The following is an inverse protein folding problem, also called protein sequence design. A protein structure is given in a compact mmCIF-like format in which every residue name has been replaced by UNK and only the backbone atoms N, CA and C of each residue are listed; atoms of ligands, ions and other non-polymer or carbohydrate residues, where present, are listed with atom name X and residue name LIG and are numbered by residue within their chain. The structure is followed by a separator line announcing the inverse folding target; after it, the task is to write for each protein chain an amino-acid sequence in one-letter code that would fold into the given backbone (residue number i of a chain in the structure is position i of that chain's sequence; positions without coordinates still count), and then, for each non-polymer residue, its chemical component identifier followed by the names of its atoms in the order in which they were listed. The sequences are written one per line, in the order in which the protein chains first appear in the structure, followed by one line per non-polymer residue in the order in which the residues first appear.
data_IF_600371515449
#
_entry.id   IF_600371515449
#
_cell.length_a   1.000
_cell.length_b   1.000
_cell.length_c   1.000
_cell.angle_alpha   90.00
_cell.angle_beta   90.00
_cell.angle_gamma   90.00
#
_symmetry.space_group_name_H-M   'P 1'
#
loop_
_entity.id
_entity.type
_entity.pdbx_description
1 polymer ?
#
# COMPACT_ATOMS: atom_id res chain seq x y z
N UNK A 1 -56.54 63.31 14.35
CA UNK A 1 -55.88 63.42 12.60
C UNK A 1 -54.91 61.98 12.99
N UNK A 2 -54.62 61.80 11.60
CA UNK A 2 -54.14 60.73 11.97
C UNK A 2 -53.76 59.17 12.74
N UNK A 3 -53.27 58.42 11.78
CA UNK A 3 -53.47 57.73 10.85
C UNK A 3 -53.72 56.19 10.72
N UNK A 4 -54.01 55.43 9.26
CA UNK A 4 -54.79 53.98 9.47
C UNK A 4 -52.83 53.26 9.58
N UNK A 5 -54.04 51.87 10.36
CA UNK A 5 -53.23 50.79 9.88
C UNK A 5 -53.80 49.79 9.27
N UNK A 6 -53.67 49.63 8.05
CA UNK A 6 -54.02 48.29 7.23
C UNK A 6 -53.15 47.23 7.32
N UNK A 7 -53.88 46.26 7.72
CA UNK A 7 -53.58 44.28 7.48
C UNK A 7 -53.20 44.49 6.24
N UNK A 8 -52.08 43.90 5.92
CA UNK A 8 -52.66 42.32 5.18
C UNK A 8 -51.89 40.65 5.40
N UNK A 9 -52.35 39.91 5.44
CA UNK A 9 -51.90 38.63 4.65
C UNK A 9 -50.90 37.71 5.61
N UNK A 10 -51.36 36.59 6.14
CA UNK A 10 -50.67 35.36 6.26
C UNK A 10 -49.78 35.27 4.71
N UNK A 11 -48.38 34.89 5.23
CA UNK A 11 -47.83 33.39 4.63
C UNK A 11 -47.02 33.10 4.74
N UNK A 12 -47.46 31.44 4.68
CA UNK A 12 -46.94 30.12 5.71
C UNK A 12 -45.80 29.61 4.58
N UNK A 13 -44.37 30.20 5.16
CA UNK A 13 -43.44 29.16 4.33
C UNK A 13 -43.04 27.90 5.20
N UNK A 14 -43.39 27.00 4.14
CA UNK A 14 -42.57 25.59 5.12
C UNK A 14 -41.04 25.73 5.12
N UNK A 15 -40.64 25.29 6.33
CA UNK A 15 -39.31 24.45 6.45
C UNK A 15 -38.66 23.43 5.44
N UNK A 16 -37.85 23.99 4.08
CA UNK A 16 -37.28 23.07 3.54
C UNK A 16 -35.83 22.45 4.44
N UNK A 17 -36.33 21.41 5.22
CA UNK A 17 -34.81 20.51 5.88
C UNK A 17 -34.47 20.41 4.64
N UNK A 18 -32.92 20.76 4.19
CA UNK A 18 -32.21 20.43 3.51
C UNK A 18 -31.47 19.18 4.11
N UNK A 19 -31.99 17.78 3.96
CA UNK A 19 -30.67 16.75 4.36
C UNK A 19 -29.83 16.77 3.71
N UNK A 20 -28.82 16.90 3.94
CA UNK A 20 -27.32 17.03 3.75
C UNK A 20 -26.81 15.23 3.69
N UNK A 21 -27.45 14.70 2.44
CA UNK A 21 -26.85 13.12 2.16
C UNK A 21 -25.12 13.17 2.55
N UNK A 22 -24.62 12.99 3.25
CA UNK A 22 -23.25 12.40 2.72
C UNK A 22 -23.50 11.41 2.41
N UNK A 23 -22.84 11.50 1.40
CA UNK A 23 -22.56 10.26 0.36
C UNK A 23 -21.49 10.09 0.88
N UNK A 24 -21.45 8.92 1.85
CA UNK A 24 -20.27 7.81 2.20
C UNK A 24 -19.92 7.46 0.92
N UNK A 25 -18.39 7.66 0.57
CA UNK A 25 -17.73 7.14 -0.39
C UNK A 25 -16.80 5.76 -0.38
N UNK A 26 -17.84 4.62 -0.58
CA UNK A 26 -17.78 3.29 -0.15
C UNK A 26 -16.35 3.32 -1.03
N UNK A 27 -14.96 3.28 -1.46
CA UNK A 27 -13.92 2.84 -1.92
C UNK A 27 -12.69 3.03 -1.32
N UNK A 28 -11.96 2.19 -0.78
CA UNK A 28 -10.56 2.88 -0.62
C UNK A 28 -9.53 3.28 -1.58
N UNK A 29 -9.54 4.63 -2.14
CA UNK A 29 -9.28 5.27 -2.66
C UNK A 29 -7.92 6.09 -1.97
N UNK A 30 -6.75 4.80 -2.08
CA UNK A 30 -5.51 5.28 -1.94
C UNK A 30 -5.16 6.55 -2.20
N UNK A 31 -5.33 7.61 -1.37
CA UNK A 31 -4.74 9.25 -1.41
C UNK A 31 -3.49 9.37 -2.56
N UNK A 32 -3.67 9.98 -3.27
CA UNK A 32 -2.41 10.19 -4.25
C UNK A 32 -1.60 10.66 -3.13
N UNK A 33 0.04 10.34 -3.30
CA UNK A 33 1.43 10.36 -2.86
C UNK A 33 1.98 11.32 -3.74
N UNK A 34 1.81 12.07 -4.32
CA UNK A 34 3.25 12.62 -5.42
C UNK A 34 4.20 13.40 -4.44
N UNK A 35 5.66 13.09 -5.28
CA UNK A 35 6.63 13.76 -4.92
C UNK A 35 6.34 14.73 -5.71
N UNK A 36 6.73 15.73 -4.53
CA UNK A 36 7.25 17.44 -4.75
C UNK A 36 8.79 17.21 -6.03
N UNK A 37 8.26 18.09 -6.89
CA UNK A 37 9.55 18.00 -7.84
C UNK A 37 11.31 18.68 -7.36
N UNK A 38 11.16 19.93 -6.23
CA UNK A 38 12.42 19.99 -5.57
C UNK A 38 13.17 18.51 -4.49
N UNK A 39 12.19 17.78 -4.21
CA UNK A 39 12.24 16.37 -3.59
C UNK A 39 13.15 15.32 -4.51
N UNK A 40 12.60 15.24 -5.24
CA UNK A 40 12.99 14.30 -6.71
C UNK A 40 14.32 14.41 -6.76
N UNK A 41 14.43 15.96 -7.44
CA UNK A 41 15.71 16.33 -7.76
C UNK A 41 17.04 16.19 -6.86
N UNK A 42 16.56 16.56 -5.28
CA UNK A 42 17.60 16.26 -4.38
C UNK A 42 17.90 15.04 -4.34
N UNK A 43 17.54 14.16 -4.55
CA UNK A 43 17.22 12.57 -4.16
C UNK A 43 18.19 11.85 -5.44
N UNK A 44 17.43 12.88 -6.78
CA UNK A 44 18.71 12.21 -7.83
C UNK A 44 19.55 12.54 -8.01
N UNK A 45 19.68 14.18 -7.79
CA UNK A 45 21.12 14.61 -7.95
C UNK A 45 22.53 13.31 -6.83
N UNK A 46 21.88 13.02 -5.56
CA UNK A 46 22.84 12.20 -4.18
C UNK A 46 22.71 10.89 -5.15
N UNK A 47 22.12 10.45 -6.07
CA UNK A 47 21.89 9.08 -6.62
C UNK A 47 22.97 9.20 -7.81
N UNK A 48 23.57 10.33 -8.24
CA UNK A 48 23.67 10.53 -9.92
C UNK A 48 23.02 10.55 -11.22
N UNK A 49 21.54 10.64 -10.98
CA UNK A 49 20.31 10.47 -11.56
C UNK A 49 19.94 11.78 -12.08
N UNK A 50 19.09 11.85 -13.38
CA UNK A 50 18.95 13.45 -13.33
C UNK A 50 17.49 12.89 -14.51
N UNK A 51 16.59 14.05 -14.39
CA UNK A 51 15.34 14.34 -15.31
C UNK A 51 14.26 13.27 -14.61
N UNK A 52 14.36 12.82 -13.31
CA UNK A 52 13.34 12.73 -12.43
C UNK A 52 11.95 13.70 -12.35
N UNK A 53 10.74 13.35 -12.92
CA UNK A 53 9.73 13.66 -12.72
C UNK A 53 8.82 12.83 -12.15
N UNK A 54 7.81 13.45 -11.50
CA UNK A 54 6.46 12.58 -10.85
C UNK A 54 5.81 11.56 -11.85
N UNK A 55 6.30 10.40 -11.89
CA UNK A 55 5.37 9.42 -13.17
C UNK A 55 4.29 9.25 -13.33
N UNK A 56 4.08 9.58 -14.43
CA UNK A 56 2.71 9.31 -15.02
C UNK A 56 2.12 8.33 -15.82
N UNK A 57 1.20 7.85 -16.13
CA UNK A 57 0.95 6.66 -17.04
C UNK A 57 0.95 7.56 -18.86
N UNK A 58 1.00 8.42 -18.87
CA UNK A 58 1.39 8.89 -20.22
C UNK A 58 2.40 9.58 -20.77
N UNK A 59 3.38 9.46 -19.81
CA UNK A 59 4.72 10.03 -19.79
C UNK A 59 5.53 8.90 -19.45
N UNK A 60 6.57 8.41 -19.97
CA UNK A 60 7.85 7.20 -19.48
C UNK A 60 8.71 8.46 -19.64
N UNK A 61 9.40 7.86 -18.30
CA UNK A 61 10.90 8.45 -17.82
C UNK A 61 11.64 7.60 -17.15
N UNK A 62 12.77 8.14 -16.56
CA UNK A 62 13.52 7.18 -15.73
C UNK A 62 13.31 6.40 -14.95
N UNK A 63 12.85 7.85 -13.93
CA UNK A 63 11.60 7.22 -12.55
C UNK A 63 10.16 6.59 -12.91
N UNK A 64 10.39 5.40 -12.84
CA UNK A 64 8.93 4.46 -13.11
C UNK A 64 7.89 4.46 -12.39
N UNK A 65 8.14 5.04 -10.82
CA UNK A 65 6.97 5.26 -9.85
C UNK A 65 7.41 5.27 -8.61
N UNK A 66 6.60 6.48 -8.56
CA UNK A 66 7.09 6.90 -6.91
C UNK A 66 6.28 7.20 -5.99
N UNK A 67 6.38 7.22 -4.84
CA UNK A 67 5.65 7.33 -3.89
C UNK A 67 6.17 8.25 -2.85
N UNK A 68 5.43 9.23 -2.20
CA UNK A 68 6.41 10.10 -1.15
C UNK A 68 4.88 10.72 -0.15
N UNK A 69 5.64 10.52 1.35
CA UNK A 69 4.48 11.52 2.27
C UNK A 69 5.30 11.71 3.61
N UNK A 70 4.76 12.50 4.11
CA UNK A 70 5.39 13.37 4.96
C UNK A 70 5.46 12.58 6.06
N UNK A 71 6.49 12.55 7.15
CA UNK A 71 6.82 11.87 8.21
C UNK A 71 5.76 11.84 9.36
N UNK A 72 5.30 11.22 9.78
CA UNK A 72 4.28 12.14 11.08
C UNK A 72 5.08 12.26 12.04
N UNK A 73 6.33 11.85 12.66
CA UNK A 73 6.84 12.12 13.76
C UNK A 73 7.43 13.24 13.64
N UNK A 74 7.89 13.49 12.28
CA UNK A 74 8.33 15.24 12.06
C UNK A 74 8.22 15.94 10.96
N UNK A 75 7.45 16.95 11.01
CA UNK A 75 7.02 17.33 9.41
C UNK A 75 8.04 17.98 8.13
N UNK A 76 9.35 17.93 9.13
CA UNK A 76 10.35 18.05 8.15
C UNK A 76 11.26 17.10 7.73
N UNK A 77 10.31 15.77 7.55
CA UNK A 77 10.83 14.73 7.28
C UNK A 77 9.95 14.21 6.09
N UNK A 78 10.21 13.08 5.26
CA UNK A 78 9.89 12.40 4.35
C UNK A 78 10.32 11.41 4.44
N UNK A 79 9.18 10.16 4.49
CA UNK A 79 9.46 9.02 3.63
C UNK A 79 9.26 7.98 2.19
N UNK A 80 10.18 7.91 1.21
CA UNK A 80 9.67 8.05 0.07
C UNK A 80 10.15 6.33 -0.10
N UNK A 81 8.84 5.63 -1.69
CA UNK A 81 9.47 4.76 -2.49
C UNK A 81 9.36 5.07 -3.49
N UNK A 82 10.38 4.54 -4.43
CA UNK A 82 10.98 5.04 -5.77
C UNK A 82 11.33 3.61 -6.47
N UNK A 83 10.53 3.56 -8.01
CA UNK A 83 11.23 3.11 -8.87
C UNK A 83 12.02 3.36 -10.20
N UNK A 84 13.37 3.18 -10.55
CA UNK A 84 13.71 4.06 -11.46
C UNK A 84 14.71 2.92 -12.24
N UNK A 85 15.29 3.30 -13.56
CA UNK A 85 16.04 2.45 -14.16
C UNK A 85 17.16 3.76 -14.09
N UNK A 86 18.64 3.02 -13.91
CA UNK A 86 19.69 4.20 -13.55
C UNK A 86 20.26 4.18 -15.10
N UNK A 87 19.96 3.20 -16.08
CA UNK A 87 20.62 3.08 -17.49
C UNK A 87 20.07 3.64 -18.66
N UNK A 88 18.47 4.04 -18.03
CA UNK A 88 17.47 4.26 -19.24
C UNK A 88 17.68 3.18 -20.62
N UNK A 89 18.15 2.05 -19.93
CA UNK A 89 17.73 1.12 -21.03
C UNK A 89 17.25 -0.13 -20.45
N UNK A 90 16.20 -0.46 -19.33
CA UNK A 90 15.70 -1.00 -18.91
C UNK A 90 14.39 -1.39 -20.21
N UNK A 91 13.83 -2.55 -20.27
CA UNK A 91 13.60 -3.08 -21.57
C UNK A 91 12.34 -2.99 -21.35
N UNK A 92 11.66 -3.70 -22.38
CA UNK A 92 9.79 -3.50 -22.02
C UNK A 92 9.65 -3.45 -21.13
N UNK A 93 8.36 -2.93 -20.70
CA UNK A 93 7.49 -3.65 -19.13
C UNK A 93 6.91 -4.82 -19.38
N UNK A 94 7.04 -5.20 -18.05
CA UNK A 94 7.57 -7.05 -17.60
C UNK A 94 8.51 -7.93 -17.69
N UNK A 95 9.53 -6.74 -18.33
CA UNK A 95 11.11 -7.53 -18.66
C UNK A 95 12.28 -6.68 -17.81
N UNK A 96 11.97 -5.39 -17.03
CA UNK A 96 13.12 -4.39 -16.73
C UNK A 96 13.44 -5.28 -15.44
N UNK A 97 14.70 -4.47 -14.97
CA UNK A 97 15.24 -4.68 -14.27
C UNK A 97 15.34 -3.53 -13.37
N UNK A 98 14.51 -2.95 -12.06
CA UNK A 98 14.56 -1.41 -11.62
C UNK A 98 15.46 -1.63 -10.45
N UNK A 99 15.88 -0.41 -10.19
CA UNK A 99 16.02 -0.25 -8.73
C UNK A 99 15.16 0.64 -7.77
N UNK A 100 14.77 -0.26 -6.60
CA UNK A 100 13.94 0.15 -6.14
C UNK A 100 14.80 1.01 -4.39
N UNK A 101 14.00 2.15 -4.15
CA UNK A 101 14.84 2.99 -3.22
C UNK A 101 13.64 3.52 -2.10
N UNK A 102 13.78 2.54 -0.63
CA UNK A 102 13.61 3.14 0.14
C UNK A 102 13.68 4.08 0.91
N UNK A 103 13.20 5.32 1.25
CA UNK A 103 14.05 6.38 2.05
C UNK A 103 13.50 7.18 3.14
N UNK A 104 13.62 7.58 4.54
CA UNK A 104 13.48 8.41 5.08
C UNK A 104 14.47 9.61 4.80
N UNK A 105 13.67 10.65 4.58
CA UNK A 105 14.81 11.81 3.20
C UNK A 105 13.97 13.33 4.73
N UNK A 106 15.18 14.50 4.50
CA UNK A 106 14.82 15.68 4.97
C UNK A 106 13.97 16.18 3.83
N UNK A 107 12.77 16.71 3.91
CA UNK A 107 12.08 16.77 3.33
C UNK A 107 12.31 18.05 1.90
N UNK A 108 12.93 18.95 3.10
CA UNK A 108 13.26 20.24 2.08
C UNK A 108 14.44 20.23 1.25
N UNK A 109 15.56 19.55 1.49
CA UNK A 109 16.75 19.40 0.19
C UNK A 109 16.30 17.56 0.07
N UNK A 110 15.66 16.56 0.55
CA UNK A 110 16.41 15.58 -0.27
C UNK A 110 16.91 14.54 0.63
N UNK A 111 18.02 15.12 1.55
CA UNK A 111 19.26 14.57 1.96
C UNK A 111 18.83 13.28 2.47
N UNK A 112 19.35 12.27 1.96
CA UNK A 112 19.50 10.65 3.58
C UNK A 112 19.09 10.70 4.49
N UNK A 113 18.78 10.86 5.13
CA UNK A 113 18.24 10.41 6.95
C UNK A 113 18.65 8.51 7.07
N UNK A 114 17.97 8.52 6.22
CA UNK A 114 17.73 6.42 6.65
C UNK A 114 17.71 5.63 4.84
N UNK A 115 18.47 5.38 4.58
CA UNK A 115 17.92 3.82 2.81
C UNK A 115 17.83 2.91 3.42
N UNK A 116 16.86 2.09 2.34
CA UNK A 116 17.32 0.85 1.72
C UNK A 116 17.10 0.74 0.31
N UNK A 117 18.17 -0.09 -0.62
CA UNK A 117 18.22 0.13 -2.16
C UNK A 117 17.98 -1.78 -1.83
N UNK A 118 17.03 -1.77 -2.86
CA UNK A 118 16.69 -2.97 -4.10
C UNK A 118 16.86 -2.89 -5.18
N UNK A 119 16.43 -4.32 -5.85
CA UNK A 119 15.80 -4.24 -7.21
C UNK A 119 14.26 -4.75 -6.91
N UNK A 120 13.73 -4.30 -8.24
CA UNK A 120 12.27 -4.95 -8.58
C UNK A 120 12.85 -5.73 -10.36
N UNK A 121 12.63 -7.29 -10.11
CA UNK A 121 12.73 -8.02 -11.49
C UNK A 121 11.02 -7.62 -12.18
N UNK A 122 10.80 -7.47 -13.22
CA UNK A 122 9.60 -7.68 -13.94
C UNK A 122 9.66 -8.54 -14.31
N UNK A 123 8.42 -9.24 -14.32
CA UNK A 123 7.75 -10.83 -15.14
C UNK A 123 6.38 -10.66 -14.86
N UNK A 124 6.70 -12.06 -15.25
CA UNK A 124 4.53 -12.69 -15.03
C UNK A 124 4.17 -11.94 -13.98
N UNK A 125 4.63 -12.08 -12.84
CA UNK A 125 3.85 -11.98 -11.62
C UNK A 125 3.68 -10.13 -11.35
N UNK A 126 5.23 -9.31 -11.65
CA UNK A 126 5.10 -8.16 -11.47
C UNK A 126 5.49 -7.17 -12.65
N UNK A 127 4.79 -6.30 -12.68
CA UNK A 127 5.20 -5.09 -13.58
C UNK A 127 4.80 -3.84 -13.10
N UNK A 128 5.84 -2.88 -13.21
CA UNK A 128 5.73 -1.17 -12.27
C UNK A 128 5.24 -0.51 -13.22
N UNK A 129 4.18 0.06 -12.28
CA UNK A 129 3.64 1.76 -13.25
C UNK A 129 3.23 2.46 -12.33
N UNK A 130 3.23 3.86 -12.86
CA UNK A 130 2.85 5.09 -12.15
C UNK A 130 2.86 4.99 -11.10
N UNK A 131 1.72 4.46 -10.49
CA UNK A 131 1.31 4.21 -9.30
C UNK A 131 1.29 2.41 -8.40
N UNK A 132 2.34 1.96 -9.13
CA UNK A 132 2.55 0.96 -8.12
C UNK A 132 3.49 0.57 -6.97
N UNK A 133 3.78 2.22 -6.60
CA UNK A 133 4.33 2.30 -5.08
C UNK A 133 3.10 3.05 -4.09
N UNK A 134 3.77 2.76 -3.02
CA UNK A 134 2.30 3.29 -1.92
C UNK A 134 2.97 3.24 -0.37
N UNK A 135 3.15 3.92 0.44
CA UNK A 135 3.39 4.57 1.36
C UNK A 135 2.70 4.19 2.36
N UNK A 136 2.41 3.25 3.22
CA UNK A 136 1.91 2.93 4.47
C UNK A 136 2.47 3.80 5.76
N UNK A 137 1.92 5.10 6.40
CA UNK A 137 2.42 5.38 7.36
C UNK A 137 1.67 5.66 8.42
N UNK A 138 0.45 4.53 8.88
CA UNK A 138 -0.18 3.79 9.82
C UNK A 138 0.88 4.01 11.31
N UNK A 139 0.01 3.87 12.31
CA UNK A 139 1.06 4.17 13.38
C UNK A 139 1.41 2.75 14.05
N UNK A 140 2.40 2.32 13.01
CA UNK A 140 3.59 0.98 13.35
C UNK A 140 4.26 1.36 14.36
N UNK A 141 4.16 1.74 15.79
CA UNK A 141 5.03 2.26 17.24
C UNK A 141 5.65 0.59 17.44
N UNK A 142 6.49 0.05 17.09
CA UNK A 142 6.75 -0.96 17.38
C UNK A 142 7.52 -1.41 19.14
N UNK A 143 8.10 -0.24 18.75
CA UNK A 143 8.59 0.06 20.53
C UNK A 143 8.35 1.63 20.95
N UNK A 144 9.12 1.74 22.00
CA UNK A 144 9.16 3.38 22.56
C UNK A 144 9.28 4.52 21.70
N UNK A 145 10.58 3.82 20.81
CA UNK A 145 11.30 4.77 19.96
C UNK A 145 11.69 4.36 18.72
N UNK A 146 10.35 3.35 18.67
CA UNK A 146 10.87 2.76 16.61
C UNK A 146 9.61 3.08 16.27
N UNK A 147 9.23 3.52 15.48
CA UNK A 147 8.19 3.56 14.42
C UNK A 147 8.50 2.79 12.88
N UNK A 148 7.75 1.77 12.79
CA UNK A 148 8.02 1.55 11.42
C UNK A 148 6.97 2.08 10.11
N UNK A 149 7.50 1.87 8.93
CA UNK A 149 6.22 2.60 7.98
C UNK A 149 6.65 0.98 6.85
N UNK A 150 5.02 0.88 6.04
CA UNK A 150 4.83 0.25 5.16
C UNK A 150 5.48 0.79 3.61
N UNK A 151 5.96 0.00 2.93
CA UNK A 151 5.86 0.10 1.15
C UNK A 151 4.98 -1.14 0.41
N UNK A 152 4.15 -0.75 0.17
CA UNK A 152 3.23 -1.79 -0.97
C UNK A 152 3.24 -1.40 -2.21
N UNK A 153 3.76 -2.86 -2.64
CA UNK A 153 4.33 -2.79 -4.05
C UNK A 153 3.05 -3.87 -4.97
N UNK A 154 2.40 -2.77 -5.99
CA UNK A 154 1.36 -3.25 -6.38
C UNK A 154 1.89 -3.83 -8.27
N UNK A 155 1.57 -4.47 -8.62
CA UNK A 155 1.66 -4.99 -9.96
C UNK A 155 0.94 -4.66 -10.99
N UNK A 156 1.19 -4.16 -11.74
CA UNK A 156 0.29 -3.76 -13.09
C UNK A 156 -0.12 -5.65 -13.97
N UNK A 157 1.25 -6.17 -13.94
CA UNK A 157 1.21 -7.64 -14.69
C UNK A 157 0.41 -8.23 -14.81
N UNK A 158 0.10 -8.31 -16.04
CA UNK A 158 -1.45 -9.32 -16.48
C UNK A 158 -1.56 -10.37 -15.79
N UNK A 159 -0.41 -10.87 -14.73
CA UNK A 159 -0.46 -12.27 -13.91
C UNK A 159 -0.33 -13.79 -15.07
N UNK A 160 0.16 -15.45 -14.47
CA UNK A 160 -0.19 -16.28 -15.73
C UNK A 160 -1.63 -16.32 -16.08
N UNK A 161 -1.50 -16.97 -17.10
CA UNK A 161 -3.15 -17.13 -17.96
C UNK A 161 -3.95 -18.19 -17.08
N UNK A 162 -3.54 -19.68 -16.22
CA UNK A 162 -4.24 -20.60 -15.59
C UNK A 162 -3.36 -20.69 -14.43
N UNK A 163 -3.54 -19.10 -13.50
CA UNK A 163 -3.27 -19.98 -11.96
C UNK A 163 -4.08 -20.30 -10.84
N UNK A 164 -3.74 -20.95 -10.09
CA UNK A 164 -5.33 -21.73 -9.18
C UNK A 164 -4.73 -20.87 -7.97
N UNK A 165 -3.73 -19.68 -7.66
CA UNK A 165 -4.23 -18.80 -6.57
C UNK A 165 -3.30 -17.51 -6.86
N UNK A 166 -3.35 -16.41 -6.37
CA UNK A 166 -2.81 -14.74 -6.60
C UNK A 166 -2.42 -14.54 -5.28
N UNK A 167 -1.58 -13.61 -5.36
CA UNK A 167 -1.01 -12.66 -4.29
C UNK A 167 -0.35 -11.50 -4.83
N UNK A 168 -1.23 -10.06 -4.01
CA UNK A 168 -1.35 -8.98 -4.63
C UNK A 168 -0.90 -8.07 -3.26
N UNK A 169 -0.03 -6.52 -3.91
CA UNK A 169 -0.27 -5.52 -3.02
C UNK A 169 1.20 -6.04 -2.03
N UNK A 170 2.10 -6.29 -2.16
CA UNK A 170 3.61 -6.35 -1.46
C UNK A 170 3.73 -5.52 -0.12
N UNK A 171 3.16 -6.26 0.89
CA UNK A 171 3.29 -4.68 2.03
C UNK A 171 4.99 -5.32 2.58
N UNK A 172 6.05 -4.57 2.53
CA UNK A 172 7.20 -4.83 3.38
C UNK A 172 6.99 -3.35 4.25
N UNK A 173 7.16 -4.27 5.62
CA UNK A 173 7.37 -2.65 7.22
C UNK A 173 8.95 -2.70 7.14
N UNK A 174 9.35 -1.31 6.91
CA UNK A 174 10.73 -0.92 7.19
C UNK A 174 11.02 -0.65 8.68
N UNK A 175 11.66 -0.44 8.97
CA UNK A 175 12.75 0.05 10.83
C UNK A 175 13.61 0.50 10.63
N UNK A 176 14.20 2.01 11.58
CA UNK A 176 15.62 2.43 11.30
C UNK A 176 16.23 1.07 11.39
N UNK A 177 17.36 0.96 11.12
CA UNK A 177 18.61 0.12 10.74
C UNK A 177 20.11 0.65 11.63
N UNK A 178 20.81 0.28 11.39
CA UNK A 178 21.95 0.62 12.19
C UNK A 178 22.82 1.45 10.75
N UNK A 179 23.79 2.43 10.99
CA UNK A 179 24.47 3.25 10.16
C UNK A 179 23.35 3.44 9.25
N UNK A 180 22.61 4.48 9.48
CA UNK A 180 21.30 5.22 8.46
C UNK A 180 20.78 4.26 7.32
N UNK A 181 20.30 3.06 7.95
CA UNK A 181 19.82 1.91 6.74
C UNK A 181 18.35 2.16 7.07
N UNK A 182 17.48 1.56 6.44
CA UNK A 182 15.86 1.01 6.49
C UNK A 182 16.39 -0.31 6.57
N UNK A 183 15.71 -0.86 7.13
CA UNK A 183 15.89 -2.76 7.38
C UNK A 183 14.19 -3.25 7.36
N UNK A 184 14.10 -4.01 6.61
CA UNK A 184 12.58 -4.41 6.42
C UNK A 184 12.74 -5.52 7.86
N UNK A 185 11.41 -5.57 8.03
CA UNK A 185 11.00 -6.27 9.18
C UNK A 185 9.75 -7.78 8.95
N UNK A 186 9.15 -7.28 8.22
CA UNK A 186 8.11 -7.99 7.52
C UNK A 186 8.04 -7.90 6.39
N UNK A 187 6.87 -9.24 5.52
CA UNK A 187 7.10 -9.07 3.78
C UNK A 187 6.04 -10.20 4.04
N UNK A 188 4.87 -9.71 3.14
CA UNK A 188 3.68 -10.06 3.39
C UNK A 188 2.61 -9.92 2.45
N UNK A 189 1.63 -10.09 1.54
CA UNK A 189 0.55 -9.54 0.72
C UNK A 189 -0.56 -9.17 1.27
N UNK A 190 -1.14 -7.87 0.81
CA UNK A 190 -2.80 -7.44 1.53
C UNK A 190 -3.65 -7.85 0.82
N UNK A 191 -3.41 -8.50 -0.10
CA UNK A 191 -4.65 -9.17 -0.86
C UNK A 191 -4.25 -10.95 -1.02
N UNK A 192 -4.72 -11.85 -1.17
CA UNK A 192 -4.74 -13.09 -1.85
C UNK A 192 -6.04 -13.86 -2.28
N UNK A 193 -6.07 -14.70 -3.59
CA UNK A 193 -7.39 -15.31 -3.38
C UNK A 193 -6.66 -17.01 -3.86
N UNK A 194 -7.32 -17.66 -3.56
CA UNK A 194 -7.07 -19.00 -4.02
C UNK A 194 -8.09 -19.98 -4.57
N UNK A 195 -7.92 -21.03 -5.22
CA UNK A 195 -8.82 -21.95 -6.15
C UNK A 195 -9.36 -22.77 -4.96
N UNK A 196 -10.61 -22.78 -4.46
CA UNK A 196 -10.87 -24.11 -3.38
C UNK A 196 -12.12 -24.68 -4.12
N UNK A 197 -12.01 -25.24 -5.44
CA UNK A 197 -13.05 -26.11 -6.05
C UNK A 197 -12.91 -25.47 -7.60
N UNK A 198 -12.87 -27.21 -8.32
CA UNK A 198 -12.55 -27.04 -9.65
C UNK A 198 -10.85 -26.64 -10.32
N UNK A 199 -10.73 -26.25 -11.43
CA UNK A 199 -9.33 -26.39 -12.03
C UNK A 199 -9.46 -24.83 -12.93
N UNK A 200 -8.88 -24.17 -12.93
CA UNK A 200 -8.60 -22.90 -13.81
C UNK A 200 -8.46 -23.14 -15.13
N UNK A 201 -8.90 -21.96 -15.95
CA UNK A 201 -8.71 -22.53 -17.29
C UNK A 201 -9.55 -23.51 -18.18
N UNK A 202 -10.82 -24.08 -16.69
CA UNK A 202 -11.55 -25.27 -17.52
C UNK A 202 -13.08 -24.62 -17.88
N UNK A 203 -14.18 -24.74 -18.36
CA UNK A 203 -15.24 -24.38 -18.28
C UNK A 203 -15.91 -25.50 -17.30
N UNK A 204 -16.30 -25.16 -16.18
CA UNK A 204 -16.42 -25.53 -14.81
C UNK A 204 -17.04 -25.04 -14.38
N UNK A 205 -18.44 -25.68 -13.95
CA UNK A 205 -20.02 -24.83 -13.77
C UNK A 205 -19.82 -24.75 -11.82
N UNK A 206 -18.50 -25.98 -11.42
CA UNK A 206 -18.01 -25.80 -9.93
C UNK A 206 -16.89 -25.38 -9.28
N UNK A 207 -16.13 -24.09 -10.59
CA UNK A 207 -14.97 -23.52 -10.30
C UNK A 207 -15.47 -22.61 -8.82
N UNK A 208 -14.88 -22.79 -8.02
CA UNK A 208 -14.77 -21.92 -6.79
C UNK A 208 -13.75 -21.34 -6.10
N UNK A 209 -13.67 -19.65 -6.29
CA UNK A 209 -11.87 -19.25 -4.98
C UNK A 209 -12.62 -18.58 -4.17
N UNK A 210 -11.51 -18.67 -3.37
CA UNK A 210 -11.83 -17.65 -1.55
C UNK A 210 -10.71 -16.57 -1.95
N UNK A 211 -11.29 -15.13 -1.68
CA UNK A 211 -10.55 -14.16 -2.16
C UNK A 211 -10.23 -13.73 -0.19
N UNK A 212 -9.12 -12.82 0.06
CA UNK A 212 -8.62 -12.41 1.49
C UNK A 212 -8.42 -11.14 1.63
N UNK A 213 -8.74 -10.57 2.17
CA UNK A 213 -8.20 -8.99 2.47
C UNK A 213 -7.64 -8.92 3.66
N UNK A 214 -6.15 -8.49 3.92
CA UNK A 214 -5.15 -8.53 5.04
C UNK A 214 -5.78 -6.81 5.77
N UNK A 215 -5.46 -6.92 6.87
CA UNK A 215 -5.04 -5.92 7.91
C UNK A 215 -3.84 -6.50 8.69
N UNK A 216 -3.35 -5.82 9.17
CA UNK A 216 -1.96 -5.38 10.05
C UNK A 216 -2.26 -4.60 11.00
N UNK A 217 -2.05 -5.05 12.41
CA UNK A 217 -2.87 -3.94 13.75
C UNK A 217 -1.01 -4.57 14.33
N UNK A 218 -1.15 -3.47 15.11
CA UNK A 218 -0.39 -3.36 16.63
C UNK A 218 -1.07 -3.81 17.79
N UNK A 219 -0.39 -5.38 18.24
CA UNK A 219 -0.65 -6.56 19.51
C UNK A 219 -0.64 -5.73 20.36
N UNK A 220 -1.33 -5.99 21.66
CA UNK A 220 -1.40 -5.97 23.22
C UNK A 220 0.17 -6.24 23.66
N UNK A 221 0.87 -7.72 23.43
CA UNK A 221 1.78 -8.03 23.52
C UNK A 221 3.26 -7.64 22.64
N UNK A 222 4.68 -7.71 23.38
CA UNK A 222 5.56 -7.72 22.59
C UNK A 222 7.11 -8.85 22.71
N UNK A 223 7.49 -9.46 21.58
CA UNK A 223 8.36 -10.40 21.72
C UNK A 223 9.75 -9.38 21.36
N UNK A 224 11.05 -10.15 21.90
CA UNK A 224 12.40 -9.51 21.59
C UNK A 224 12.29 -8.03 21.25
N UNK A 225 11.37 -7.22 22.50
CA UNK A 225 11.68 -5.78 22.45
C UNK A 225 10.43 -5.05 21.40
N UNK A 226 9.90 -5.85 20.16
CA UNK A 226 8.77 -5.52 19.49
C UNK A 226 7.47 -5.78 19.89
N UNK A 227 6.62 -5.00 19.80
CA UNK A 227 5.05 -5.38 20.04
C UNK A 227 4.79 -6.43 19.00
N UNK A 228 4.02 -7.32 19.09
CA UNK A 228 3.88 -8.36 18.30
C UNK A 228 3.08 -7.81 17.57
N UNK A 229 2.96 -7.85 16.11
CA UNK A 229 1.52 -8.30 15.24
C UNK A 229 0.47 -9.07 15.15
N UNK A 230 -0.71 -8.44 14.49
CA UNK A 230 -1.92 -9.21 14.25
C UNK A 230 -2.09 -9.13 13.04
N UNK A 231 -1.90 -10.15 12.10
CA UNK A 231 -2.62 -10.23 11.10
C UNK A 231 -3.85 -10.92 10.65
N UNK A 232 -4.96 -10.10 10.34
CA UNK A 232 -6.11 -10.17 9.61
C UNK A 232 -6.34 -10.38 8.55
N UNK A 233 -7.02 -11.38 7.59
CA UNK A 233 -7.61 -11.77 7.11
C UNK A 233 -9.41 -12.06 6.79
N UNK A 234 -9.95 -11.18 5.82
CA UNK A 234 -11.26 -11.05 5.94
C UNK A 234 -11.09 -12.00 4.15
N UNK A 235 -11.95 -12.98 4.90
CA UNK A 235 -12.55 -13.79 3.42
C UNK A 235 -13.60 -13.79 3.23
N UNK A 236 -13.77 -13.87 1.73
CA UNK A 236 -15.36 -13.97 0.99
C UNK A 236 -15.32 -14.87 -0.40
N UNK A 237 -16.11 -15.24 -0.79
CA UNK A 237 -16.37 -16.23 -1.64
C UNK A 237 -16.28 -15.00 -3.07
N UNK A 238 -16.55 -15.53 -4.48
CA UNK A 238 -16.17 -15.15 -5.60
C UNK A 238 -17.39 -14.00 -6.14
N UNK A 239 -18.44 -13.86 -4.68
CA UNK A 239 -19.61 -12.69 -4.98
C UNK A 239 -19.22 -11.25 -4.53
N UNK A 240 -17.98 -12.15 -3.70
CA UNK A 240 -17.61 -10.73 -2.56
C UNK A 240 -18.05 -11.28 -1.25
N UNK A 241 -19.47 -12.40 -0.64
CA UNK A 241 -19.78 -12.04 0.12
C UNK A 241 -18.89 -13.04 1.20
N UNK A 242 -19.21 -12.17 2.20
CA UNK A 242 -17.82 -12.98 3.79
C UNK A 242 -18.21 -14.14 4.12
N UNK A 243 -17.25 -14.73 4.13
CA UNK A 243 -17.36 -16.01 4.64
C UNK A 243 -16.65 -16.53 6.04
N UNK A 244 -15.49 -15.70 6.43
CA UNK A 244 -14.36 -15.64 7.57
C UNK A 244 -13.98 -14.39 7.60
N UNK A 245 -13.27 -14.51 9.32
CA UNK A 245 -12.29 -13.84 8.94
C UNK A 245 -11.17 -14.85 10.19
N UNK A 246 -9.94 -14.71 9.86
CA UNK A 246 -9.06 -15.46 10.14
C UNK A 246 -7.83 -14.38 11.12
N UNK A 247 -7.35 -14.59 12.12
CA UNK A 247 -6.59 -14.08 12.25
C UNK A 247 -5.07 -14.60 13.27
N UNK A 248 -3.65 -14.58 12.78
CA UNK A 248 -2.61 -14.36 13.34
C UNK A 248 -1.94 -13.82 14.12
N UNK A 249 -1.35 -13.88 14.97
CA UNK A 249 -0.32 -13.13 15.57
C UNK A 249 1.27 -13.84 15.41
N UNK A 250 1.61 -12.53 14.98
CA UNK A 250 3.16 -12.63 14.41
C UNK A 250 3.95 -11.78 15.55
N UNK A 251 4.89 -13.20 15.89
CA UNK A 251 5.90 -12.47 16.55
C UNK A 251 6.93 -12.40 16.53
N UNK A 252 7.29 -10.95 16.61
CA UNK A 252 9.53 -10.91 16.39
C UNK A 252 10.35 -11.70 17.04
N UNK A 253 10.89 -12.10 15.91
CA UNK A 253 11.95 -13.09 16.15
C UNK A 253 13.37 -13.03 16.98
N UNK A 254 13.47 -11.62 16.92
CA UNK A 254 14.34 -10.49 17.18
C UNK A 254 14.87 -10.00 15.55
N UNK A 255 14.72 -10.41 14.26
CA UNK A 255 15.14 -9.85 13.35
C UNK A 255 13.87 -9.58 12.32
N UNK A 256 12.98 -10.44 12.21
CA UNK A 256 11.52 -10.47 11.72
C UNK A 256 10.39 -10.91 12.00
N UNK A 257 9.26 -10.34 11.05
CA UNK A 257 8.21 -10.99 11.71
C UNK A 257 8.01 -12.02 10.72
N UNK A 258 8.16 -13.38 11.27
CA UNK A 258 8.02 -14.71 10.57
C UNK A 258 6.62 -15.09 9.80
N UNK A 259 6.33 -14.90 8.08
CA UNK A 259 5.64 -14.68 7.77
C UNK A 259 5.40 -15.66 6.17
N UNK A 260 4.72 -16.14 6.25
CA UNK A 260 4.98 -17.35 5.12
C UNK A 260 3.71 -17.09 4.09
N UNK A 261 3.68 -16.61 3.02
CA UNK A 261 3.04 -16.67 1.57
C UNK A 261 2.05 -18.01 1.68
N UNK A 262 2.60 -19.08 1.57
CA UNK A 262 2.49 -20.61 1.69
C UNK A 262 1.41 -20.88 2.46
N UNK A 263 1.30 -20.57 3.61
CA UNK A 263 0.48 -20.67 4.49
C UNK A 263 -0.99 -20.41 4.47
N UNK A 264 -1.63 -20.25 3.28
CA UNK A 264 -2.74 -19.80 2.50
C UNK A 264 -3.96 -20.07 3.49
N UNK A 265 -4.31 -18.90 4.29
CA UNK A 265 -5.65 -18.23 4.85
C UNK A 265 -5.33 -19.09 6.22
N UNK A 266 -4.27 -19.53 6.71
CA UNK A 266 -3.27 -19.48 8.08
C UNK A 266 -3.85 -20.92 9.09
N UNK A 267 -4.40 -21.82 7.94
CA UNK A 267 -4.81 -23.77 8.59
C UNK A 267 -4.39 -24.23 7.50
N UNK A 268 -3.86 -25.97 7.90
CA UNK A 268 -3.71 -26.80 6.59
C UNK A 268 -5.70 -26.68 5.64
N UNK A 269 -5.15 -26.87 4.48
CA UNK A 269 -6.26 -27.39 3.44
C UNK A 269 -5.77 -28.47 3.52
N UNK A 270 -6.79 -29.20 4.14
CA UNK A 270 -6.70 -30.77 3.89
C UNK A 270 -7.75 -31.28 2.45
N UNK A 271 -6.56 -30.92 1.53
CA UNK A 271 -7.65 -31.30 0.28
C UNK A 271 -7.55 -33.35 0.04
N UNK A 272 -8.90 -33.71 -0.02
CA UNK A 272 -9.17 -35.05 0.23
C UNK A 272 -9.11 -35.18 -0.91
#
# INVERSE_FOLDING_TARGET
MDRRLHRPLFSALPWLLAAATSLANPAWARDAQPCEPALLNGIAQQLGQKGWQQPSYDSEGPLVAAACKRWPDDARQSVVALAYDSDASAGTPGERLLHLLVARVDSASGRFLERHEGNLEEDALLEISADSLWLDTARYRLAKDVRAFGVVISSHGRGPSCPDAGMFDELTLFVPGEAATLRPVFTGYLREWITVQGTSCVNNDRFRSEHARMTLAIGPKSSHGFADLILSAQVSDDDDKPLRTVKKTLQYDGKTYPYSPTDTFWGTLSVD
#
